data_IF_837609508193
#
_entry.id   IF_837609508193
#
_cell.length_a   1.000
_cell.length_b   1.000
_cell.length_c   1.000
_cell.angle_alpha   90.00
_cell.angle_beta   90.00
_cell.angle_gamma   90.00
#
_symmetry.space_group_name_H-M   'P 1'
#
loop_
_entity.id
_entity.type
_entity.pdbx_description
1 polymer ?
#
# COMPACT_ATOMS: atom_id res chain seq x y z
N UNK A 1 -24.35 26.31 29.04
CA UNK A 1 -24.26 25.97 27.96
C UNK A 1 -22.30 25.71 27.74
N UNK A 2 -22.85 24.40 27.48
CA UNK A 2 -21.53 23.58 27.47
C UNK A 2 -20.83 23.58 25.88
N UNK A 3 -19.94 23.69 25.25
CA UNK A 3 -19.84 23.89 24.26
C UNK A 3 -19.06 22.51 23.94
N UNK A 4 -19.68 21.93 22.91
CA UNK A 4 -19.31 20.49 22.09
C UNK A 4 -18.00 20.58 21.64
N UNK A 5 -16.89 20.36 22.59
CA UNK A 5 -16.01 19.78 21.88
C UNK A 5 -16.32 18.94 20.45
N UNK A 6 -15.79 19.16 19.67
CA UNK A 6 -15.65 18.41 18.06
C UNK A 6 -14.38 17.72 18.37
N UNK A 7 -14.93 16.42 18.66
CA UNK A 7 -13.48 15.59 19.06
C UNK A 7 -12.92 14.95 17.74
N UNK A 8 -11.97 15.36 17.58
CA UNK A 8 -11.17 14.84 16.64
C UNK A 8 -11.47 13.54 15.81
N UNK A 9 -11.64 13.55 14.18
CA UNK A 9 -12.02 12.62 14.07
C UNK A 9 -10.75 11.69 14.09
N UNK A 10 -11.35 9.91 14.16
CA UNK A 10 -10.76 9.04 13.76
C UNK A 10 -9.73 8.54 12.92
N UNK A 11 -8.81 8.48 12.49
CA UNK A 11 -7.75 7.52 11.31
C UNK A 11 -8.23 5.97 11.39
N UNK A 12 -9.04 5.35 10.22
CA UNK A 12 -9.12 3.94 10.30
C UNK A 12 -8.02 3.39 10.04
N UNK A 13 -7.46 2.91 9.89
CA UNK A 13 -6.65 1.44 9.52
C UNK A 13 -7.08 0.77 8.78
N UNK A 14 -6.99 0.50 7.64
CA UNK A 14 -7.76 -0.49 6.73
C UNK A 14 -6.66 -0.97 5.66
N UNK A 15 -6.37 -2.34 6.25
CA UNK A 15 -4.87 -3.28 5.46
C UNK A 15 -5.65 -3.74 4.22
N UNK A 16 -6.61 -3.88 4.34
CA UNK A 16 -6.98 -4.47 2.76
C UNK A 16 -7.27 -6.43 3.08
N UNK A 17 -8.40 -7.06 2.30
CA UNK A 17 -8.53 -8.52 2.83
C UNK A 17 -7.61 -9.52 2.62
N UNK A 18 -6.18 -8.73 1.39
CA UNK A 18 -5.62 -9.69 1.27
C UNK A 18 -4.46 -9.59 2.42
N UNK A 19 -4.07 -8.28 2.80
CA UNK A 19 -2.73 -8.04 3.79
C UNK A 19 -3.68 -9.06 5.17
N UNK A 20 -4.91 -8.53 5.04
CA UNK A 20 -5.34 -9.04 6.41
C UNK A 20 -5.93 -10.47 6.88
N UNK A 21 -6.24 -11.40 5.54
CA UNK A 21 -6.27 -12.40 5.41
C UNK A 21 -4.82 -13.72 5.26
N UNK A 22 -4.02 -13.02 4.28
CA UNK A 22 -3.70 -14.17 3.94
C UNK A 22 -1.49 -13.27 4.36
N UNK A 23 -1.39 -12.35 3.95
CA UNK A 23 0.06 -11.71 4.17
C UNK A 23 -0.21 -11.21 5.59
N UNK A 24 -0.20 -12.10 6.46
CA UNK A 24 -0.53 -11.55 8.18
C UNK A 24 0.35 -11.06 8.91
N UNK A 25 1.79 -11.37 7.97
CA UNK A 25 3.29 -10.75 8.75
C UNK A 25 3.27 -9.26 8.37
N UNK A 26 3.01 -8.90 7.24
CA UNK A 26 2.77 -7.81 6.44
C UNK A 26 1.94 -6.62 7.13
N UNK A 27 0.70 -7.37 7.46
CA UNK A 27 -0.12 -7.26 8.58
C UNK A 27 0.10 -6.09 10.05
N UNK A 28 1.02 -7.43 9.82
CA UNK A 28 1.77 -7.05 12.14
C UNK A 28 2.74 -6.13 11.42
N UNK A 29 3.96 -6.41 10.70
CA UNK A 29 4.70 -5.19 10.35
C UNK A 29 4.32 -3.86 9.97
N UNK A 30 2.77 -3.83 9.31
CA UNK A 30 2.73 -2.04 9.17
C UNK A 30 2.13 -1.91 10.50
N UNK A 31 1.35 -2.39 11.45
CA UNK A 31 1.40 -1.98 13.00
C UNK A 31 2.43 -1.74 13.60
N UNK A 32 3.00 -2.50 13.66
CA UNK A 32 4.50 -2.11 14.35
C UNK A 32 5.36 -0.89 13.85
N UNK A 33 5.07 -0.55 12.67
CA UNK A 33 5.59 0.54 11.74
C UNK A 33 4.95 1.87 12.36
N UNK A 34 3.55 1.30 12.11
CA UNK A 34 3.02 2.62 12.85
C UNK A 34 2.89 3.54 13.87
N UNK A 35 3.24 2.42 15.17
CA UNK A 35 3.62 2.30 16.18
C UNK A 35 4.96 2.85 16.43
N UNK A 36 5.99 2.86 16.00
CA UNK A 36 7.15 3.14 16.36
C UNK A 36 7.21 4.79 15.24
N UNK A 37 6.99 4.95 14.71
CA UNK A 37 6.75 6.26 13.92
C UNK A 37 5.36 7.52 14.67
N UNK A 38 4.61 6.60 15.24
CA UNK A 38 3.32 7.26 16.21
C UNK A 38 2.74 7.85 15.07
N UNK A 39 2.02 6.65 14.72
CA UNK A 39 0.87 6.89 13.69
C UNK A 39 0.18 6.37 14.28
N UNK A 40 -0.98 7.47 14.38
CA UNK A 40 -2.53 6.99 15.33
C UNK A 40 -3.52 6.69 14.71
N UNK A 41 -3.67 5.46 14.93
CA UNK A 41 -5.46 4.42 14.12
C UNK A 41 -5.69 3.91 15.03
N UNK A 42 -6.87 3.77 14.64
CA UNK A 42 -8.04 2.54 14.69
C UNK A 42 -8.17 1.48 13.80
N UNK A 43 -8.96 0.51 14.73
CA UNK A 43 -9.82 -0.94 13.81
C UNK A 43 -10.99 -1.35 13.38
N UNK A 44 -11.34 -1.59 13.05
CA UNK A 44 -12.83 -2.27 12.92
C UNK A 44 -12.52 -3.78 12.26
N UNK A 45 -12.17 -4.48 13.02
CA UNK A 45 -11.59 -5.82 12.94
C UNK A 45 -12.69 -7.14 12.13
N UNK A 46 -13.97 -7.02 12.99
CA UNK A 46 -15.04 -7.60 12.92
C UNK A 46 -16.19 -6.91 11.85
N UNK A 47 -16.17 -5.36 11.23
CA UNK A 47 -17.00 -4.82 10.86
C UNK A 47 -16.11 -4.67 9.32
N UNK A 48 -15.08 -4.81 9.25
CA UNK A 48 -14.85 -4.26 7.80
C UNK A 48 -14.92 -5.54 6.41
N UNK A 49 -15.60 -4.50 5.82
CA UNK A 49 -16.21 -5.33 4.47
C UNK A 49 -15.28 -5.16 3.52
N UNK A 50 -15.13 -5.90 2.28
CA UNK A 50 -14.37 -5.48 1.03
C UNK A 50 -14.50 -4.11 0.61
N UNK A 51 -13.56 -3.59 -0.06
CA UNK A 51 -13.42 -2.27 -0.52
C UNK A 51 -14.40 -2.19 -2.03
N UNK A 52 -14.63 -3.70 -2.71
CA UNK A 52 -15.65 -3.51 -3.69
C UNK A 52 -14.40 -3.78 -5.17
N UNK A 53 -13.23 -3.00 -5.31
CA UNK A 53 -12.68 -3.31 -6.70
C UNK A 53 -12.95 -4.32 -7.27
N UNK A 54 -12.83 -5.36 -6.91
CA UNK A 54 -12.58 -7.26 -7.52
C UNK A 54 -14.14 -7.15 -8.14
N UNK A 55 -15.25 -6.91 -7.07
CA UNK A 55 -16.54 -7.01 -7.75
C UNK A 55 -16.96 -5.95 -8.84
N UNK A 56 -16.16 -4.59 -8.64
CA UNK A 56 -15.75 -3.62 -9.65
C UNK A 56 -15.64 -3.83 -11.35
N UNK A 57 -14.49 -4.48 -11.19
CA UNK A 57 -14.19 -4.91 -12.58
C UNK A 57 -14.35 -6.02 -12.99
N UNK A 58 -15.08 -7.21 -12.37
CA UNK A 58 -15.91 -7.93 -12.44
C UNK A 58 -17.27 -7.67 -13.10
N UNK A 59 -17.79 -6.44 -13.10
CA UNK A 59 -18.61 -5.27 -13.69
C UNK A 59 -19.97 -5.42 -13.09
N UNK A 60 -20.13 -5.59 -12.02
CA UNK A 60 -21.06 -5.82 -10.68
C UNK A 60 -21.24 -4.05 -10.16
N UNK A 61 -21.08 -3.25 -11.15
CA UNK A 61 -21.42 -1.90 -10.71
C UNK A 61 -22.48 -1.28 -9.16
N UNK A 62 -23.63 -2.04 -9.48
CA UNK A 62 -24.45 -2.03 -8.30
C UNK A 62 -24.17 -2.45 -7.24
N UNK A 63 -23.88 -3.24 -6.98
CA UNK A 63 -23.12 -4.17 -5.79
C UNK A 63 -22.48 -3.71 -5.32
N UNK A 64 -20.98 -3.33 -6.06
CA UNK A 64 -20.01 -1.90 -5.63
C UNK A 64 -21.21 -0.85 -4.97
N UNK A 65 -21.99 -0.16 -5.32
CA UNK A 65 -22.71 1.25 -4.50
C UNK A 65 -23.01 0.30 -3.84
N UNK A 66 -23.83 -0.36 -3.18
CA UNK A 66 -24.45 -1.06 -2.03
C UNK A 66 -23.04 -1.06 -0.73
N UNK A 67 -22.26 -1.43 -1.41
CA UNK A 67 -20.92 -1.55 -0.76
C UNK A 67 -20.06 -0.45 -0.16
N UNK A 68 -20.44 0.34 -1.07
CA UNK A 68 -19.79 1.75 -0.72
C UNK A 68 -20.76 2.50 -0.07
N UNK A 69 -21.53 2.20 -0.03
CA UNK A 69 -22.37 3.07 0.63
C UNK A 69 -22.57 2.08 2.43
N UNK A 70 -22.93 0.80 2.10
CA UNK A 70 -22.56 0.08 3.79
C UNK A 70 -21.28 0.56 4.46
N UNK A 71 -20.30 0.41 3.97
CA UNK A 71 -19.14 0.58 4.20
C UNK A 71 -19.20 2.51 4.87
N UNK A 72 -19.40 3.54 3.67
CA UNK A 72 -19.77 5.03 4.19
C UNK A 72 -20.24 4.79 6.10
N UNK A 73 -21.42 4.51 5.83
CA UNK A 73 -22.37 4.17 6.67
C UNK A 73 -21.56 3.59 8.29
N UNK A 74 -20.89 2.44 8.54
CA UNK A 74 -20.15 1.82 8.65
C UNK A 74 -19.43 2.94 9.79
N UNK A 75 -18.53 3.62 8.79
CA UNK A 75 -17.18 4.54 9.09
C UNK A 75 -17.82 5.58 9.60
N UNK A 76 -18.94 6.37 8.93
CA UNK A 76 -19.44 7.58 9.47
C UNK A 76 -20.00 7.06 11.30
N UNK A 77 -20.56 5.93 11.29
CA UNK A 77 -20.96 5.43 13.24
C UNK A 77 -19.55 5.43 13.66
N UNK A 78 -18.90 4.82 13.46
CA UNK A 78 -18.01 4.90 13.84
C UNK A 78 -16.44 6.19 13.98
N UNK A 79 -16.97 7.02 13.35
CA UNK A 79 -16.43 8.35 13.55
C UNK A 79 -15.36 8.65 12.98
N UNK A 80 -15.64 7.98 11.95
CA UNK A 80 -13.90 7.60 10.91
C UNK A 80 -14.16 8.90 10.15
N UNK A 81 -13.10 9.46 9.98
CA UNK A 81 -12.84 10.56 8.91
C UNK A 81 -11.54 10.65 7.59
N UNK A 82 -10.68 9.50 8.34
CA UNK A 82 -9.79 9.34 7.62
C UNK A 82 -9.70 8.15 7.70
N UNK A 83 -9.23 7.62 6.36
CA UNK A 83 -8.63 6.13 5.91
C UNK A 83 -7.41 5.81 5.44
N UNK A 84 -6.75 5.20 6.36
CA UNK A 84 -4.75 4.76 6.01
C UNK A 84 -5.00 3.48 5.79
N UNK A 85 -4.41 3.21 4.11
CA UNK A 85 -4.50 2.13 3.65
C UNK A 85 -2.62 1.56 3.14
N UNK A 86 -2.66 0.50 3.14
CA UNK A 86 -0.99 0.12 2.80
C UNK A 86 -1.74 -0.54 1.11
N UNK A 87 -2.79 -1.02 0.99
CA UNK A 87 -3.37 -1.59 -0.48
C UNK A 87 -3.55 -0.76 -1.52
N UNK A 88 -3.04 -0.29 -2.48
CA UNK A 88 -2.83 0.42 -3.78
C UNK A 88 -4.55 0.74 -4.01
N UNK A 89 -4.75 -0.80 -4.18
CA UNK A 89 -6.46 -0.84 -4.78
C UNK A 89 -7.33 -0.42 -3.97
N UNK A 90 -7.15 -0.43 -2.75
CA UNK A 90 -7.95 0.26 -1.72
C UNK A 90 -7.93 1.45 -1.64
N UNK A 91 -6.84 1.96 -1.62
CA UNK A 91 -6.24 3.40 -1.84
C UNK A 91 -7.04 4.10 -2.67
N UNK A 92 -7.18 3.90 -3.90
CA UNK A 92 -7.68 3.93 -5.23
C UNK A 92 -9.33 4.12 -5.12
N UNK A 93 -9.53 2.91 -4.53
CA UNK A 93 -11.14 2.44 -4.66
C UNK A 93 -11.62 3.56 -3.78
N UNK A 94 -11.31 3.75 -2.76
CA UNK A 94 -11.50 4.94 -1.72
C UNK A 94 -12.02 6.04 -2.10
N UNK A 95 -10.35 6.63 -2.99
CA UNK A 95 -10.31 7.82 -3.04
C UNK A 95 -10.85 8.07 -4.25
N UNK A 96 -11.00 7.91 -5.42
CA UNK A 96 -11.47 8.11 -6.79
C UNK A 96 -12.74 7.36 -7.13
N UNK A 97 -13.14 5.90 -6.32
CA UNK A 97 -14.46 5.44 -6.94
C UNK A 97 -15.16 6.10 -5.95
N UNK A 98 -15.31 5.87 -4.73
CA UNK A 98 -16.28 6.28 -3.92
C UNK A 98 -16.92 7.55 -3.67
N UNK A 99 -16.24 8.34 -4.04
CA UNK A 99 -16.86 10.01 -4.52
C UNK A 99 -18.32 9.63 -5.40
N UNK A 100 -17.56 8.89 -6.82
CA UNK A 100 -18.49 9.17 -7.68
C UNK A 100 -20.43 7.94 -7.15
N UNK A 101 -19.84 7.15 -6.06
CA UNK A 101 -20.41 6.17 -5.83
C UNK A 101 -21.76 7.00 -4.69
N UNK A 102 -21.11 7.50 -3.81
CA UNK A 102 -21.58 8.23 -2.59
C UNK A 102 -21.83 9.46 -2.41
N UNK A 103 -22.93 10.06 -2.53
CA UNK A 103 -22.69 11.38 -2.51
C UNK A 103 -21.97 12.38 -1.27
N UNK A 104 -22.40 11.68 -0.17
CA UNK A 104 -22.24 12.27 1.02
C UNK A 104 -20.30 12.00 1.27
N UNK A 105 -19.70 11.07 0.53
CA UNK A 105 -18.32 11.21 0.88
C UNK A 105 -17.76 12.33 1.18
N UNK A 106 -16.81 11.89 2.41
CA UNK A 106 -16.08 12.90 3.20
C UNK A 106 -14.85 12.34 4.08
N UNK A 107 -14.49 11.30 3.54
CA UNK A 107 -13.89 10.55 4.27
C UNK A 107 -12.32 10.63 4.02
N UNK A 108 -11.28 11.30 4.14
CA UNK A 108 -9.94 11.83 3.63
C UNK A 108 -9.61 10.06 3.71
N UNK A 109 -8.79 9.92 2.55
CA UNK A 109 -7.65 8.97 2.19
C UNK A 109 -6.31 9.00 2.42
N UNK A 110 -5.83 8.74 2.81
CA UNK A 110 -3.77 8.43 2.43
C UNK A 110 -3.25 7.13 2.75
N UNK A 111 -2.65 6.90 1.84
CA UNK A 111 -1.68 5.62 1.67
C UNK A 111 -0.29 5.57 2.29
N UNK A 112 -0.36 4.33 3.06
CA UNK A 112 0.73 3.75 4.13
C UNK A 112 2.28 4.37 3.67
N UNK A 113 2.77 4.59 2.47
CA UNK A 113 3.82 5.12 2.27
C UNK A 113 4.17 6.74 2.48
N UNK A 114 2.64 7.08 1.91
CA UNK A 114 2.22 8.72 2.14
C UNK A 114 3.14 8.84 3.86
N UNK A 115 2.10 8.15 4.36
CA UNK A 115 2.12 8.54 5.85
C UNK A 115 3.34 8.08 6.86
N UNK A 116 3.69 7.14 5.63
CA UNK A 116 5.01 6.61 6.68
C UNK A 116 6.40 7.66 6.51
N UNK A 117 6.22 8.49 5.13
CA UNK A 117 7.56 9.15 4.43
C UNK A 117 7.01 10.58 5.82
N UNK A 118 5.57 11.10 5.36
CA UNK A 118 5.27 12.30 7.08
C UNK A 118 6.06 12.23 8.10
N UNK A 119 5.64 11.01 8.12
CA UNK A 119 6.36 10.46 10.13
C UNK A 119 8.30 10.54 10.05
N UNK A 120 8.57 10.21 9.14
CA UNK A 120 9.95 9.63 8.95
C UNK A 120 10.60 11.43 8.93
N UNK A 121 9.99 12.33 8.07
CA UNK A 121 10.53 13.79 8.03
C UNK A 121 10.38 14.46 9.35
N UNK A 122 9.14 14.08 9.70
CA UNK A 122 8.84 14.99 11.18
C UNK A 122 9.58 14.66 12.18
N UNK A 123 9.84 13.07 12.49
CA UNK A 123 10.66 12.53 13.14
C UNK A 123 12.09 12.77 12.71
N UNK A 124 12.57 13.24 12.28
CA UNK A 124 13.63 13.67 11.52
C UNK A 124 14.44 12.30 11.60
N UNK A 125 14.18 10.88 11.16
CA UNK A 125 14.40 9.91 11.04
C UNK A 125 15.40 9.77 9.43
N UNK A 126 16.56 9.24 9.88
CA UNK A 126 17.50 8.69 8.47
C UNK A 126 18.47 8.03 8.21
N UNK A 127 18.32 7.04 7.18
CA UNK A 127 20.21 6.75 7.37
C UNK A 127 21.23 7.48 7.57
N UNK A 128 22.18 7.11 8.10
CA UNK A 128 23.36 7.82 8.97
C UNK A 128 24.75 7.10 8.16
N UNK A 129 24.88 6.17 7.21
CA UNK A 129 26.06 5.25 6.83
C UNK A 129 26.86 6.13 5.68
N UNK A 130 27.63 5.62 5.33
CA UNK A 130 27.91 6.02 4.12
C UNK A 130 27.09 5.08 2.56
N UNK A 131 27.41 5.81 1.41
CA UNK A 131 27.20 5.19 0.27
C UNK A 131 27.09 4.42 0.00
N UNK A 132 28.24 3.95 -0.02
CA UNK A 132 28.74 2.20 0.20
C UNK A 132 27.75 1.15 0.93
N UNK A 133 27.12 1.35 2.53
CA UNK A 133 26.60 0.71 3.10
C UNK A 133 25.29 0.91 2.71
N UNK A 134 24.66 1.59 1.81
CA UNK A 134 23.41 1.45 1.21
C UNK A 134 22.88 0.51 0.52
N UNK A 135 21.54 -0.53 0.80
CA UNK A 135 21.46 -1.67 0.31
C UNK A 135 20.74 -1.65 -1.41
N UNK A 136 21.26 -1.67 -2.00
CA UNK A 136 21.21 -1.50 -3.50
C UNK A 136 19.88 -2.36 -4.16
N UNK A 137 18.69 -1.62 -4.50
CA UNK A 137 17.35 -2.51 -4.51
C UNK A 137 17.03 -2.10 -5.92
N UNK A 138 15.74 -2.40 -6.19
CA UNK A 138 14.85 -2.41 -7.34
C UNK A 138 13.09 -1.82 -6.40
N UNK A 139 12.87 -1.11 -7.85
CA UNK A 139 11.67 -0.32 -7.17
C UNK A 139 10.61 -1.21 -8.17
N UNK A 140 9.49 -1.35 -7.74
CA UNK A 140 8.27 -2.03 -8.77
C UNK A 140 6.88 -1.02 -8.46
N UNK A 141 6.95 0.07 -9.73
CA UNK A 141 5.22 0.62 -9.69
C UNK A 141 4.10 -0.14 -9.42
N UNK A 142 3.41 -0.09 -8.58
CA UNK A 142 2.21 -0.95 -8.12
C UNK A 142 1.15 0.09 -9.33
N UNK A 143 0.64 -0.80 -10.14
CA UNK A 143 -0.50 0.48 -11.14
C UNK A 143 -1.47 1.11 -10.77
N UNK A 144 -1.90 0.81 -9.75
CA UNK A 144 -3.04 1.39 -8.66
C UNK A 144 -2.44 2.57 -7.83
N UNK A 145 -1.21 2.21 -7.10
CA UNK A 145 -0.30 3.40 -6.63
C UNK A 145 0.35 4.61 -7.17
N UNK A 146 0.67 3.97 -8.69
CA UNK A 146 1.46 4.71 -9.46
C UNK A 146 0.58 5.48 -10.92
N UNK A 147 0.19 4.55 -11.45
CA UNK A 147 -0.70 4.95 -12.82
C UNK A 147 -1.87 5.80 -12.39
N UNK A 148 -2.75 4.96 -11.55
CA UNK A 148 -4.03 5.36 -10.55
C UNK A 148 -4.35 6.62 -9.77
N UNK A 149 -3.07 6.39 -9.36
CA UNK A 149 -3.11 7.77 -7.82
C UNK A 149 -2.23 8.54 -8.00
N UNK A 150 -0.85 8.51 -8.96
CA UNK A 150 -0.07 8.96 -9.17
C UNK A 150 1.13 9.70 -7.83
N UNK A 151 1.54 7.92 -6.45
CA UNK A 151 2.12 7.96 -6.00
C UNK A 151 3.39 7.76 -6.32
N UNK A 152 4.51 8.02 -6.58
CA UNK A 152 5.68 7.74 -7.33
C UNK A 152 6.83 7.95 -6.39
N UNK A 153 7.05 8.96 -5.75
CA UNK A 153 7.87 9.05 -5.42
C UNK A 153 8.08 9.16 -3.96
N UNK A 154 7.19 9.39 -3.33
CA UNK A 154 6.78 8.82 -1.65
C UNK A 154 7.20 7.58 -1.06
N UNK A 155 7.27 6.54 -2.10
CA UNK A 155 7.44 5.59 -1.74
C UNK A 155 9.06 5.35 -1.79
N UNK A 156 9.77 5.38 -2.68
CA UNK A 156 11.01 6.02 -3.04
C UNK A 156 11.70 6.89 -1.96
N UNK A 157 10.98 7.69 -1.71
CA UNK A 157 12.33 8.63 -0.78
C UNK A 157 12.09 8.33 0.33
N UNK A 158 11.02 6.86 0.94
CA UNK A 158 11.19 6.15 2.08
C UNK A 158 11.67 5.39 1.76
N UNK A 159 12.36 4.83 0.93
CA UNK A 159 12.91 3.83 0.50
C UNK A 159 14.87 4.43 0.90
N UNK A 160 15.48 5.50 0.51
CA UNK A 160 16.65 6.23 0.09
C UNK A 160 16.46 6.50 1.98
N UNK A 161 15.54 7.14 2.43
CA UNK A 161 15.75 8.02 4.28
C UNK A 161 16.50 6.70 4.78
N UNK A 162 15.91 5.10 4.43
CA UNK A 162 15.78 4.32 5.26
C UNK A 162 17.01 3.65 4.86
N UNK A 163 18.19 4.05 3.93
CA UNK A 163 19.45 3.48 3.15
C UNK A 163 19.36 2.60 2.20
N UNK A 164 18.15 2.47 1.74
CA UNK A 164 18.10 1.89 0.10
C UNK A 164 18.83 3.06 -0.91
N UNK A 165 19.58 2.01 -2.02
CA UNK A 165 19.62 2.80 -2.96
C UNK A 165 19.15 2.14 -4.22
N UNK A 166 18.14 3.09 -4.63
CA UNK A 166 17.28 2.75 -6.22
C UNK A 166 18.36 2.44 -7.30
N UNK A 167 18.17 1.19 -8.11
CA UNK A 167 18.87 1.17 -9.20
C UNK A 167 17.26 1.23 -10.19
N UNK A 168 16.94 2.06 -10.69
CA UNK A 168 15.57 2.05 -11.83
C UNK A 168 15.35 1.19 -12.61
N UNK A 169 14.05 0.63 -12.99
CA UNK A 169 14.10 -0.37 -14.35
C UNK A 169 13.89 0.78 -14.90
N UNK A 170 14.45 -0.11 -16.23
CA UNK A 170 13.97 1.30 -17.80
C UNK A 170 12.61 1.62 -17.75
N UNK A 171 11.42 0.14 -17.24
CA UNK A 171 10.31 1.09 -17.63
C UNK A 171 9.97 1.43 -16.10
N UNK A 172 9.51 2.42 -15.34
CA UNK A 172 9.14 2.83 -14.48
C UNK A 172 8.00 3.39 -14.47
N UNK A 173 7.73 4.20 -13.41
CA UNK A 173 6.78 5.29 -13.01
C UNK A 173 5.20 4.81 -14.37
N UNK A 174 4.95 5.86 -15.08
CA UNK A 174 3.95 5.78 -15.62
C UNK A 174 4.17 4.25 -16.79
N UNK A 175 5.14 4.13 -16.73
CA UNK A 175 5.58 3.10 -17.92
C UNK A 175 5.78 1.42 -16.93
N UNK A 176 6.10 1.73 -16.09
CA UNK A 176 5.42 0.49 -15.76
C UNK A 176 4.96 -0.70 -16.08
N UNK A 177 5.20 -1.85 -16.34
CA UNK A 177 5.15 -3.27 -16.20
C UNK A 177 4.46 -3.53 -15.66
N UNK A 178 2.83 -3.97 -15.45
CA UNK A 178 2.20 -4.70 -14.64
C UNK A 178 2.72 -6.06 -14.02
N UNK A 179 2.60 -6.03 -12.54
CA UNK A 179 3.25 -7.44 -11.89
C UNK A 179 2.84 -9.12 -12.61
N UNK A 180 0.86 -8.35 -13.02
CA UNK A 180 0.24 -9.90 -13.74
C UNK A 180 -0.69 -10.40 -12.95
N UNK A 181 -0.77 -9.72 -11.03
CA UNK A 181 -1.39 -10.40 -10.33
C UNK A 181 -3.05 -10.02 -9.95
N UNK A 182 -3.12 -8.67 -10.66
CA UNK A 182 -4.39 -7.75 -10.57
C UNK A 182 -5.53 -8.40 -12.03
N UNK A 183 -6.34 -8.16 -11.28
CA UNK A 183 -8.06 -8.07 -12.66
C UNK A 183 -8.20 -9.04 -12.80
N UNK A 184 -8.29 -9.86 -11.71
CA UNK A 184 -8.71 -11.10 -12.20
C UNK A 184 -7.41 -12.38 -12.69
N UNK A 185 -6.73 -12.20 -13.30
CA UNK A 185 -5.56 -12.29 -14.21
C UNK A 185 -5.03 -14.11 -13.54
N UNK A 186 -4.50 -13.76 -12.18
CA UNK A 186 -3.96 -14.51 -10.99
C UNK A 186 -4.61 -15.70 -10.92
N UNK A 187 -6.09 -15.10 -10.88
CA UNK A 187 -6.94 -15.91 -10.30
C UNK A 187 -7.90 -17.11 -11.54
N UNK A 188 -7.75 -16.16 -12.85
CA UNK A 188 -8.57 -17.44 -13.62
C UNK A 188 -7.35 -17.99 -14.99
N UNK A 189 -6.50 -17.17 -14.90
CA UNK A 189 -5.00 -17.46 -15.77
C UNK A 189 -3.95 -17.61 -14.99
N UNK A 190 -3.37 -18.18 -14.13
CA UNK A 190 -2.49 -18.35 -13.19
C UNK A 190 -0.98 -18.44 -13.90
N UNK A 191 -1.14 -19.35 -15.29
CA UNK A 191 0.23 -19.40 -16.08
C UNK A 191 0.39 -18.12 -16.53
N UNK A 192 -0.39 -17.33 -16.89
CA UNK A 192 -0.23 -16.15 -17.55
C UNK A 192 0.31 -15.28 -16.47
N UNK A 193 -0.65 -15.53 -15.21
CA UNK A 193 0.02 -14.11 -14.02
C UNK A 193 1.63 -14.48 -14.20
N UNK A 194 2.24 -15.99 -13.87
CA UNK A 194 2.90 -16.43 -13.48
C UNK A 194 4.30 -16.13 -15.16
N UNK A 195 3.93 -15.85 -15.82
CA UNK A 195 4.81 -15.40 -17.29
C UNK A 195 4.94 -14.31 -17.06
N UNK A 196 4.19 -13.04 -16.88
CA UNK A 196 4.05 -11.58 -16.63
C UNK A 196 4.75 -11.28 -15.28
N UNK A 197 5.33 -12.44 -14.52
CA UNK A 197 5.79 -12.03 -13.51
C UNK A 197 7.02 -12.19 -13.14
N UNK A 198 7.46 -13.25 -14.22
CA UNK A 198 8.69 -13.73 -14.97
C UNK A 198 9.86 -12.74 -15.90
N UNK A 199 8.41 -12.19 -16.17
CA UNK A 199 9.32 -10.91 -17.56
C UNK A 199 9.19 -10.08 -17.04
N UNK A 200 8.71 -9.51 -15.47
CA UNK A 200 8.83 -9.03 -15.03
C UNK A 200 10.28 -8.32 -14.23
N UNK A 201 10.74 -9.58 -13.60
CA UNK A 201 12.05 -10.13 -13.00
C UNK A 201 13.07 -10.13 -13.73
N UNK A 202 13.01 -10.55 -15.18
CA UNK A 202 13.81 -10.20 -15.93
C UNK A 202 14.21 -8.75 -16.53
N UNK A 203 12.96 -8.22 -16.48
CA UNK A 203 13.85 -6.97 -16.56
C UNK A 203 13.92 -6.22 -15.54
N UNK A 204 14.14 -6.58 -14.18
CA UNK A 204 14.65 -5.96 -13.18
C UNK A 204 15.91 -5.64 -13.46
N UNK A 205 16.35 -4.06 -12.91
CA UNK A 205 17.56 -3.90 -12.92
C UNK A 205 18.75 -5.71 -12.16
N UNK A 206 20.05 -5.16 -12.95
CA UNK A 206 20.86 -5.96 -12.42
C UNK A 206 21.51 -5.69 -11.40
N UNK A 207 22.08 -6.41 -10.29
CA UNK A 207 22.77 -5.97 -9.32
C UNK A 207 21.85 -5.27 -7.94
N UNK A 208 20.52 -5.04 -8.30
CA UNK A 208 19.40 -5.33 -7.24
C UNK A 208 19.81 -6.68 -5.91
N UNK A 209 19.22 -6.16 -4.89
CA UNK A 209 19.57 -7.64 -4.41
C UNK A 209 17.96 -7.93 -3.80
N UNK A 210 17.02 -6.92 -3.74
CA UNK A 210 15.94 -6.86 -3.54
C UNK A 210 14.80 -6.64 -4.82
N UNK A 211 13.83 -6.46 -4.99
CA UNK A 211 12.84 -6.27 -5.55
C UNK A 211 11.61 -5.78 -5.00
N UNK A 212 11.20 -4.63 -4.56
CA UNK A 212 10.57 -3.64 -3.39
C UNK A 212 9.17 -2.99 -4.23
N UNK A 213 8.35 -3.82 -3.63
CA UNK A 213 7.03 -3.30 -4.14
C UNK A 213 5.73 -3.19 -2.50
N UNK A 214 5.17 -2.19 -3.03
CA UNK A 214 3.98 -1.53 -1.96
C UNK A 214 2.83 -1.57 -2.13
N UNK A 215 3.13 -3.05 -2.61
CA UNK A 215 1.45 -3.80 -3.21
C UNK A 215 1.57 -5.36 -2.70
N UNK A 216 0.63 -5.68 -1.54
CA UNK A 216 0.62 -7.10 -1.32
C UNK A 216 0.39 -8.00 -2.73
N UNK A 217 -0.39 -7.44 -3.47
CA UNK A 217 -0.86 -7.97 -4.72
C UNK A 217 0.49 -8.39 -5.62
N UNK A 218 1.31 -7.62 -5.84
CA UNK A 218 2.42 -7.39 -7.16
C UNK A 218 3.68 -8.15 -6.33
N UNK A 219 3.59 -7.69 -4.55
CA UNK A 219 4.52 -8.83 -3.84
C UNK A 219 4.32 -10.04 -4.12
N UNK A 220 3.29 -10.82 -4.08
CA UNK A 220 2.53 -11.84 -4.04
C UNK A 220 3.06 -12.39 -4.99
N UNK A 221 2.82 -12.03 -6.43
CA UNK A 221 2.98 -12.42 -7.63
C UNK A 221 4.67 -12.75 -8.37
N UNK A 222 5.46 -11.42 -7.58
CA UNK A 222 6.23 -11.66 -8.08
C UNK A 222 7.73 -12.49 -7.75
N UNK A 223 7.14 -12.68 -6.09
CA UNK A 223 7.59 -13.69 -5.19
C UNK A 223 7.18 -15.12 -5.89
N UNK A 224 6.64 -15.78 -6.39
CA UNK A 224 6.45 -16.27 -7.56
C UNK A 224 7.01 -16.70 -8.45
N UNK A 225 7.94 -15.71 -8.99
CA UNK A 225 8.77 -15.74 -9.29
C UNK A 225 10.32 -15.66 -9.71
N UNK A 226 10.42 -14.95 -8.39
CA UNK A 226 12.16 -14.26 -7.31
C UNK A 226 11.65 -14.37 -6.04
N UNK A 227 12.91 -14.51 -5.88
CA UNK A 227 13.13 -14.82 -4.13
C UNK A 227 13.29 -13.35 -3.91
N UNK A 228 13.76 -12.54 -4.40
CA UNK A 228 14.27 -11.13 -4.58
C UNK A 228 13.12 -10.01 -4.06
N UNK A 229 12.02 -10.78 -4.09
CA UNK A 229 10.84 -9.99 -4.23
C UNK A 229 10.40 -9.96 -2.58
N UNK A 230 10.12 -8.40 -2.15
CA UNK A 230 10.30 -7.99 -1.02
C UNK A 230 9.15 -7.10 -0.18
N UNK A 231 8.40 -7.19 0.30
CA UNK A 231 7.00 -6.04 0.20
C UNK A 231 7.81 -5.33 1.09
N UNK A 232 7.04 -4.18 0.50
CA UNK A 232 7.63 -3.04 1.18
C UNK A 232 7.70 -2.96 2.76
N UNK A 233 6.66 -3.02 3.54
CA UNK A 233 6.69 -3.18 5.14
C UNK A 233 8.20 -4.22 5.52
N UNK A 234 8.55 -5.41 4.93
CA UNK A 234 9.46 -5.77 5.55
C UNK A 234 10.58 -5.03 5.17
N UNK A 235 10.92 -4.22 4.26
CA UNK A 235 12.10 -3.74 3.98
C UNK A 235 12.20 -2.42 4.87
N UNK A 236 11.16 -1.27 5.17
CA UNK A 236 11.11 -0.82 6.18
C UNK A 236 11.42 -1.11 7.54
N UNK A 237 10.32 -2.10 8.00
CA UNK A 237 10.78 -1.90 9.40
C UNK A 237 12.12 -3.25 9.85
N UNK A 238 12.70 -3.66 8.81
CA UNK A 238 13.84 -4.49 8.54
C UNK A 238 14.60 -2.70 8.97
N UNK A 239 14.94 -1.48 8.05
CA UNK A 239 16.20 -0.74 8.28
C UNK A 239 15.24 -0.02 9.42
N UNK A 240 14.27 0.32 10.23
CA UNK A 240 13.66 0.69 11.86
C UNK A 240 14.19 -0.04 12.96
N UNK A 241 14.30 -1.25 12.64
CA UNK A 241 14.77 -1.86 13.64
C UNK A 241 16.37 -1.77 14.12
N UNK A 242 17.22 -1.49 12.61
CA UNK A 242 18.50 -1.53 12.89
C UNK A 242 19.00 -0.02 13.27
N UNK A 243 17.90 0.90 12.35
CA UNK A 243 18.59 1.94 13.33
C UNK A 243 18.00 2.06 14.83
N UNK A 244 17.33 1.36 15.77
CA UNK A 244 16.55 1.43 17.17
C UNK A 244 18.46 1.02 18.19
N UNK A 245 19.57 0.52 17.21
CA UNK A 245 20.46 0.65 18.47
C UNK A 245 21.79 1.42 18.36
#
# INVERSE_FOLDING_TARGET
>A
MGIFGFGKGKTLYYPGCLTKGVLTEQFENYKEIFNRLGIDYVMLPDEENCCGLPVLNAGYKKDVRKLAKKNFDLFKKNGITKILTNCPSCYHTFKEIYPTMVREWSIDVEHATVAILNALKKKRIRFKGSDEEREVVAYHDPCHLGRYSGIYEEPREVIELLGGKIIEAHFNRMDAFCCGGGGGVRANFPELAKSIAELKVKYAPQGAGKIISPCGLCYSNLKSASDKSTEFSNFVLGKLRGMGK
#
